data_IF_797764159556
#
_entry.id   IF_797764159556
#
_cell.length_a   1.000
_cell.length_b   1.000
_cell.length_c   1.000
_cell.angle_alpha   90.00
_cell.angle_beta   90.00
_cell.angle_gamma   90.00
#
_symmetry.space_group_name_H-M   'P 1'
#
loop_
_entity.id
_entity.type
_entity.pdbx_description
1 polymer ?
#
# COMPACT_ATOMS: atom_id res chain seq x y z
N UNK A 1 63.81 4.16 -76.88
CA UNK A 1 64.44 4.74 -75.74
C UNK A 1 63.67 4.54 -74.80
N UNK A 2 63.90 3.59 -73.60
CA UNK A 2 63.17 3.01 -72.75
C UNK A 2 62.67 3.73 -71.84
N UNK A 3 61.13 3.61 -71.41
CA UNK A 3 60.17 3.92 -69.84
C UNK A 3 59.04 3.30 -70.45
N UNK A 4 58.49 3.09 -68.36
CA UNK A 4 57.80 1.52 -68.40
C UNK A 4 56.30 2.56 -67.83
N UNK A 5 55.66 0.87 -68.05
CA UNK A 5 54.39 0.44 -67.18
C UNK A 5 53.58 1.38 -66.19
N UNK A 6 52.16 1.16 -65.77
CA UNK A 6 51.57 2.16 -65.20
C UNK A 6 51.46 1.66 -64.01
N UNK A 7 51.20 2.18 -63.03
CA UNK A 7 50.72 1.65 -61.59
C UNK A 7 49.56 1.31 -61.26
N UNK A 8 49.06 0.68 -61.66
CA UNK A 8 47.44 0.34 -60.93
C UNK A 8 47.36 0.13 -59.23
N UNK A 9 46.33 0.92 -58.61
CA UNK A 9 46.16 1.65 -56.91
C UNK A 9 44.86 0.63 -57.15
N UNK A 10 44.99 -0.51 -56.51
CA UNK A 10 44.19 -1.32 -55.92
C UNK A 10 43.30 -0.44 -54.64
N UNK A 11 42.09 -0.48 -55.13
CA UNK A 11 41.40 -0.32 -53.73
C UNK A 11 40.62 -1.36 -53.35
N UNK A 12 40.97 -2.01 -52.15
CA UNK A 12 40.14 -3.50 -51.63
C UNK A 12 39.01 -2.65 -51.23
N UNK A 13 37.63 -3.03 -51.35
CA UNK A 13 36.44 -3.06 -50.47
C UNK A 13 36.48 -3.78 -49.17
N UNK A 14 37.23 -2.76 -48.35
CA UNK A 14 37.00 -3.98 -46.88
C UNK A 14 35.73 -4.49 -46.98
N UNK A 15 35.80 -5.83 -46.30
CA UNK A 15 34.95 -6.87 -46.23
C UNK A 15 34.21 -6.57 -45.06
N UNK A 16 33.01 -6.06 -45.33
CA UNK A 16 32.21 -5.64 -43.99
C UNK A 16 30.78 -6.17 -43.78
N UNK A 17 31.37 -8.09 -43.98
CA UNK A 17 30.28 -8.93 -43.25
C UNK A 17 31.27 -10.10 -42.72
N UNK A 18 30.96 -10.10 -41.23
CA UNK A 18 31.23 -11.22 -40.12
C UNK A 18 30.55 -10.30 -38.84
N UNK A 19 30.01 -9.67 -38.58
CA UNK A 19 29.80 -9.25 -36.90
C UNK A 19 28.18 -9.28 -36.61
N UNK A 20 27.52 -9.63 -37.63
CA UNK A 20 25.99 -9.24 -37.21
C UNK A 20 25.29 -11.20 -37.10
N UNK A 21 26.15 -12.34 -37.29
CA UNK A 21 25.09 -13.30 -37.19
C UNK A 21 25.11 -14.22 -35.74
N UNK A 22 25.90 -13.79 -34.56
CA UNK A 22 26.19 -13.82 -33.23
C UNK A 22 25.17 -12.98 -32.42
N UNK A 23 24.87 -12.00 -33.08
CA UNK A 23 23.79 -11.04 -31.80
C UNK A 23 22.27 -11.66 -32.18
N UNK A 24 21.93 -12.26 -33.13
CA UNK A 24 20.49 -12.31 -33.24
C UNK A 24 19.93 -13.37 -32.41
N UNK A 25 20.54 -14.79 -32.18
CA UNK A 25 20.18 -15.75 -30.99
C UNK A 25 19.82 -15.04 -29.72
N UNK A 26 20.96 -14.01 -29.54
CA UNK A 26 21.18 -13.68 -27.92
C UNK A 26 19.73 -11.97 -28.16
N UNK A 27 19.29 -11.42 -28.96
CA UNK A 27 18.64 -10.26 -29.34
C UNK A 27 17.34 -11.10 -29.37
N UNK A 28 17.30 -12.35 -30.01
CA UNK A 28 15.74 -12.99 -29.74
C UNK A 28 15.38 -13.84 -28.04
N UNK A 29 16.59 -14.24 -27.81
CA UNK A 29 16.76 -14.37 -26.26
C UNK A 29 16.20 -13.37 -25.07
N UNK A 30 16.35 -12.46 -25.12
CA UNK A 30 16.90 -10.95 -24.69
C UNK A 30 14.58 -10.71 -25.03
N UNK A 31 14.52 -10.34 -25.91
CA UNK A 31 13.28 -9.92 -26.74
C UNK A 31 11.88 -11.27 -26.02
N UNK A 32 12.20 -12.61 -26.34
CA UNK A 32 11.45 -13.52 -25.68
C UNK A 32 11.44 -13.69 -24.08
N UNK A 33 12.72 -13.40 -23.40
CA UNK A 33 12.43 -13.19 -21.74
C UNK A 33 12.06 -11.69 -21.63
N UNK A 34 12.01 -10.42 -22.13
CA UNK A 34 10.93 -9.60 -21.59
C UNK A 34 9.65 -9.49 -22.07
N UNK A 35 8.94 -10.61 -22.99
CA UNK A 35 7.93 -10.85 -23.25
C UNK A 35 7.60 -11.80 -22.22
N UNK A 36 8.62 -12.56 -22.00
CA UNK A 36 7.71 -13.57 -20.64
C UNK A 36 7.52 -12.80 -19.56
N UNK A 37 8.55 -11.89 -19.21
CA UNK A 37 8.63 -11.07 -18.16
C UNK A 37 7.47 -9.70 -17.89
N UNK A 38 7.07 -10.05 -19.04
CA UNK A 38 5.91 -8.60 -19.06
C UNK A 38 4.35 -9.68 -18.97
N UNK A 39 4.41 -10.77 -19.37
CA UNK A 39 3.34 -11.87 -19.69
C UNK A 39 3.16 -12.16 -17.90
N UNK A 40 3.70 -12.32 -17.32
CA UNK A 40 4.58 -12.95 -15.79
C UNK A 40 4.01 -11.62 -15.43
N UNK A 41 3.87 -10.37 -15.33
CA UNK A 41 3.89 -9.51 -14.83
C UNK A 41 2.03 -8.99 -14.85
N UNK A 42 1.52 -9.24 -15.81
CA UNK A 42 -0.03 -9.55 -16.38
C UNK A 42 -0.50 -10.11 -15.03
N UNK A 43 -0.18 -11.17 -15.05
CA UNK A 43 -0.69 -12.53 -14.89
C UNK A 43 -0.83 -11.95 -12.89
N UNK A 44 -2.50 -11.38 -12.69
CA UNK A 44 -2.42 -11.58 -11.36
C UNK A 44 -3.00 -12.82 -10.70
N UNK A 45 -1.89 -12.46 -9.56
CA UNK A 45 -2.05 -14.02 -8.49
C UNK A 45 -3.46 -14.46 -8.11
N UNK A 46 -3.57 -15.72 -8.57
CA UNK A 46 -4.88 -16.65 -7.65
C UNK A 46 -5.92 -15.71 -6.41
N UNK A 47 -4.72 -15.67 -5.44
CA UNK A 47 -5.14 -15.04 -3.80
C UNK A 47 -5.61 -13.37 -3.80
N UNK A 48 -5.14 -13.16 -5.37
CA UNK A 48 -5.41 -11.66 -5.47
C UNK A 48 -6.70 -11.36 -4.65
N UNK A 49 -7.21 -10.07 -3.87
CA UNK A 49 -8.40 -9.70 -2.86
C UNK A 49 -8.82 -10.76 -2.12
N UNK A 50 -8.42 -11.86 -1.83
CA UNK A 50 -9.31 -12.92 -1.15
C UNK A 50 -9.24 -12.26 0.38
N UNK A 51 -7.84 -12.39 0.81
CA UNK A 51 -7.68 -12.13 2.23
C UNK A 51 -8.25 -10.46 2.24
N UNK A 52 -8.96 -9.64 1.95
CA UNK A 52 -9.73 -8.44 1.90
C UNK A 52 -11.16 -8.84 1.84
N UNK A 53 -11.31 -9.37 0.71
CA UNK A 53 -12.66 -10.40 0.87
C UNK A 53 -13.38 -10.84 2.10
N UNK A 54 -12.17 -11.71 2.74
CA UNK A 54 -12.78 -12.62 3.78
C UNK A 54 -12.38 -11.60 5.25
N UNK A 55 -11.82 -10.87 5.40
CA UNK A 55 -11.91 -9.80 6.45
C UNK A 55 -12.80 -8.75 6.54
N UNK A 56 -13.49 -8.17 5.65
CA UNK A 56 -14.34 -7.31 5.33
C UNK A 56 -15.54 -7.75 6.07
N UNK A 57 -16.17 -9.14 6.39
CA UNK A 57 -17.66 -9.52 7.08
C UNK A 57 -16.97 -9.51 8.54
N UNK A 58 -15.69 -9.72 9.30
CA UNK A 58 -14.82 -10.04 10.11
C UNK A 58 -14.83 -8.43 10.88
N UNK A 59 -14.36 -7.76 9.81
CA UNK A 59 -14.39 -6.19 10.33
C UNK A 59 -15.71 -5.42 10.35
N UNK A 60 -16.73 -5.63 9.60
CA UNK A 60 -17.50 -5.55 9.88
C UNK A 60 -19.00 -5.97 11.53
N UNK A 61 -18.44 -7.07 11.57
CA UNK A 61 -19.06 -7.64 12.61
C UNK A 61 -18.08 -7.14 13.93
N UNK A 62 -16.46 -6.84 13.99
CA UNK A 62 -16.15 -6.60 14.92
C UNK A 62 -15.75 -4.68 15.15
N UNK A 63 -16.20 -4.37 14.34
CA UNK A 63 -16.75 -3.00 14.37
C UNK A 63 -17.84 -2.50 15.20
N UNK A 64 -19.20 -3.29 13.92
CA UNK A 64 -20.57 -3.34 15.32
C UNK A 64 -19.93 -3.25 16.89
N UNK A 65 -19.20 -4.91 17.04
CA UNK A 65 -19.08 -5.26 18.47
C UNK A 65 -18.19 -4.21 19.18
N UNK A 66 -17.46 -3.65 18.53
CA UNK A 66 -16.19 -2.37 18.95
C UNK A 66 -17.30 -0.87 19.28
N UNK A 67 -17.56 -0.75 18.66
CA UNK A 67 -19.09 0.23 18.77
C UNK A 67 -19.90 0.08 19.72
N UNK A 68 -20.71 -1.25 19.72
CA UNK A 68 -21.86 -0.99 20.48
C UNK A 68 -21.44 -1.09 21.97
N UNK A 69 -20.04 -1.40 22.39
CA UNK A 69 -19.18 -1.89 23.47
C UNK A 69 -18.50 -1.05 24.24
N UNK A 70 -18.01 0.02 23.53
CA UNK A 70 -17.63 1.35 24.06
C UNK A 70 -18.37 2.27 25.22
N UNK A 71 -17.30 2.33 26.16
CA UNK A 71 -18.55 2.72 27.20
C UNK A 71 -18.91 4.26 27.53
N UNK A 72 -18.35 5.01 26.47
CA UNK A 72 -19.21 6.60 26.26
C UNK A 72 -19.37 6.70 24.76
N UNK A 73 -20.17 7.54 24.67
CA UNK A 73 -20.62 8.11 23.58
C UNK A 73 -19.39 8.32 22.65
N UNK A 74 -18.76 9.55 23.29
CA UNK A 74 -17.26 9.66 22.60
C UNK A 74 -16.80 8.64 22.21
N UNK A 75 -16.52 7.85 22.79
CA UNK A 75 -15.42 6.00 22.40
C UNK A 75 -16.21 5.41 21.13
N UNK A 76 -18.21 5.67 21.01
CA UNK A 76 -18.59 5.05 20.37
C UNK A 76 -18.53 5.95 19.17
N UNK A 77 -18.62 7.14 19.03
CA UNK A 77 -18.34 8.04 17.57
C UNK A 77 -16.84 7.93 17.20
N UNK A 78 -15.80 7.52 18.18
CA UNK A 78 -14.69 7.15 17.48
C UNK A 78 -14.05 5.81 17.20
N UNK A 79 -14.65 4.73 17.41
CA UNK A 79 -14.98 3.97 17.21
C UNK A 79 -15.68 3.30 15.88
N UNK A 80 -16.51 3.89 15.62
CA UNK A 80 -17.85 3.75 14.42
C UNK A 80 -17.18 4.76 13.23
N UNK A 81 -16.34 5.70 13.67
CA UNK A 81 -15.34 6.51 12.83
C UNK A 81 -14.50 5.27 12.29
N UNK A 82 -13.56 4.73 13.06
CA UNK A 82 -12.59 3.41 12.90
C UNK A 82 -13.53 2.26 11.71
N UNK A 83 -14.36 1.71 12.77
CA UNK A 83 -15.06 0.97 12.03
C UNK A 83 -15.62 0.83 10.30
N UNK A 84 -16.07 2.01 10.23
CA UNK A 84 -16.47 3.03 8.70
C UNK A 84 -15.23 2.75 7.39
N UNK A 85 -14.35 3.37 8.33
CA UNK A 85 -12.57 3.68 7.37
C UNK A 85 -12.50 2.32 7.10
N UNK A 86 -12.34 1.14 8.15
CA UNK A 86 -11.91 -0.27 7.88
C UNK A 86 -12.65 -1.55 6.73
N UNK A 87 -14.04 -0.84 6.82
CA UNK A 87 -15.15 -1.58 6.55
C UNK A 87 -14.83 -0.35 4.86
N UNK A 88 -14.71 0.17 4.43
CA UNK A 88 -14.19 1.18 3.10
C UNK A 88 -13.16 0.42 3.17
N UNK A 89 -12.22 0.30 3.41
CA UNK A 89 -10.92 -0.30 3.03
C UNK A 89 -10.75 -1.65 2.41
N UNK A 90 -11.45 -2.43 3.33
CA UNK A 90 -11.41 -3.94 2.86
C UNK A 90 -12.77 -4.15 1.71
N UNK A 91 -13.83 -3.42 2.31
CA UNK A 91 -14.63 -3.82 1.09
C UNK A 91 -14.33 -3.26 -0.32
N UNK A 92 -13.51 -2.07 -0.55
CA UNK A 92 -13.55 -1.57 -1.49
C UNK A 92 -12.02 -2.45 -2.44
N UNK A 93 -11.71 -2.70 -1.54
CA UNK A 93 -10.24 -3.46 -1.94
C UNK A 93 -10.95 -4.90 -2.18
N UNK A 94 -11.43 -5.56 -1.75
CA UNK A 94 -11.99 -6.96 -2.40
C UNK A 94 -12.53 -6.49 -3.77
N UNK A 95 -13.23 -5.64 -3.96
CA UNK A 95 -14.39 -5.39 -5.03
C UNK A 95 -13.56 -5.27 -5.95
N UNK A 96 -12.30 -4.41 -5.94
CA UNK A 96 -11.70 -3.90 -6.74
C UNK A 96 -10.72 -5.09 -7.39
N UNK A 97 -10.15 -5.48 -6.81
CA UNK A 97 -9.39 -7.19 -6.99
C UNK A 97 -10.00 -8.53 -6.79
N UNK A 98 -11.31 -8.10 -6.40
CA UNK A 98 -12.26 -9.69 -7.32
C UNK A 98 -12.75 -9.58 -8.68
N UNK A 99 -13.58 -8.01 -8.79
CA UNK A 99 -13.94 -8.19 -10.10
C UNK A 99 -13.25 -7.95 -11.18
N UNK A 100 -14.01 -8.26 -12.14
CA UNK A 100 -13.78 -7.88 -13.71
C UNK A 100 -14.85 -6.94 -14.06
N UNK A 101 -13.43 -5.61 -14.65
CA UNK A 101 -14.30 -4.42 -14.45
C UNK A 101 -13.67 -3.78 -15.85
N UNK A 102 -14.53 -2.94 -16.29
CA UNK A 102 -14.54 -1.90 -17.59
C UNK A 102 -13.56 -0.55 -17.37
N UNK A 103 -12.63 -0.57 -18.28
CA UNK A 103 -11.46 0.38 -18.10
C UNK A 103 -11.62 1.56 -17.38
N UNK A 104 -12.72 2.08 -17.42
CA UNK A 104 -13.19 3.00 -16.64
C UNK A 104 -13.57 2.64 -15.15
N UNK A 105 -14.07 1.71 -14.79
CA UNK A 105 -14.68 1.22 -13.62
C UNK A 105 -12.95 0.68 -13.02
N UNK A 106 -12.37 -0.15 -13.76
CA UNK A 106 -11.11 -0.29 -13.09
C UNK A 106 -10.20 0.93 -12.32
N UNK A 107 -10.31 2.27 -13.55
CA UNK A 107 -9.63 3.01 -12.88
C UNK A 107 -10.11 3.67 -11.67
N UNK A 108 -11.47 3.64 -11.48
CA UNK A 108 -11.90 4.58 -10.22
C UNK A 108 -11.85 3.66 -8.95
N UNK A 109 -12.25 2.38 -9.14
CA UNK A 109 -12.23 1.31 -8.30
C UNK A 109 -10.61 1.19 -7.64
N UNK A 110 -9.53 1.43 -8.44
CA UNK A 110 -8.20 1.72 -7.92
C UNK A 110 -7.64 2.73 -7.48
N UNK A 111 -8.76 3.88 -7.99
CA UNK A 111 -8.40 5.20 -6.83
C UNK A 111 -9.11 5.37 -5.79
N UNK A 112 -10.18 4.53 -5.96
CA UNK A 112 -11.04 4.61 -4.14
C UNK A 112 -10.36 3.66 -3.30
N UNK A 113 -9.27 2.56 -3.95
CA UNK A 113 -8.37 1.12 -3.27
C UNK A 113 -7.28 2.11 -2.74
N UNK A 114 -6.84 2.82 -3.34
CA UNK A 114 -5.52 3.67 -2.73
C UNK A 114 -6.03 4.96 -1.84
N UNK A 115 -7.04 5.52 -2.21
CA UNK A 115 -7.58 6.76 -1.48
C UNK A 115 -8.20 6.16 0.19
N UNK A 116 -8.86 5.13 0.15
CA UNK A 116 -9.14 4.45 1.46
C UNK A 116 -7.11 4.06 2.38
N UNK A 117 -6.76 3.91 2.03
CA UNK A 117 -5.69 3.67 2.98
C UNK A 117 -4.82 5.04 3.83
N UNK A 118 -5.48 6.57 2.89
CA UNK A 118 -5.50 7.50 4.21
C UNK A 118 -6.35 8.05 5.24
N UNK A 119 -7.84 7.30 4.38
CA UNK A 119 -9.03 7.10 5.07
C UNK A 119 -9.03 5.98 6.37
N UNK A 120 -8.36 4.83 5.92
CA UNK A 120 -7.85 4.07 7.24
C UNK A 120 -6.77 4.34 8.19
N UNK A 121 -5.93 5.00 7.94
CA UNK A 121 -4.99 5.94 8.75
C UNK A 121 -6.14 6.65 9.24
N UNK A 122 -6.56 7.78 9.05
CA UNK A 122 -7.06 8.82 9.78
C UNK A 122 -8.45 8.10 10.79
N UNK A 123 -8.37 7.04 9.99
CA UNK A 123 -9.57 6.40 11.05
C UNK A 123 -9.60 5.90 12.46
N UNK A 124 -7.79 5.07 12.13
CA UNK A 124 -7.24 4.71 13.26
C UNK A 124 -7.17 5.49 14.31
N UNK A 125 -6.37 6.76 13.97
CA UNK A 125 -5.67 7.69 14.50
C UNK A 125 -7.07 8.56 15.77
N UNK A 126 -8.37 8.34 14.97
CA UNK A 126 -9.67 8.89 15.54
C UNK A 126 -9.63 8.20 17.36
N UNK A 127 -9.98 6.84 17.54
CA UNK A 127 -10.10 6.64 18.43
C UNK A 127 -8.97 6.80 19.76
N UNK A 128 -7.24 6.58 19.03
CA UNK A 128 -6.36 6.74 19.99
C UNK A 128 -6.28 8.21 20.31
N UNK A 129 -6.42 9.32 19.69
CA UNK A 129 -6.57 10.87 19.78
C UNK A 129 -7.77 11.13 20.20
N UNK A 130 -9.05 10.70 20.15
CA UNK A 130 -10.21 10.77 21.10
C UNK A 130 -10.25 10.07 22.23
N UNK A 131 -9.32 8.54 22.95
CA UNK A 131 -9.07 8.53 24.00
C UNK A 131 -8.14 8.30 25.18
N UNK A 132 -6.74 8.46 24.05
CA UNK A 132 -5.91 8.67 25.03
C UNK A 132 -5.10 9.99 25.08
N UNK A 133 -5.54 11.15 24.26
CA UNK A 133 -4.95 12.24 24.11
C UNK A 133 -5.57 13.50 25.08
N UNK A 134 -4.98 14.42 25.70
CA UNK A 134 -5.72 15.46 26.66
C UNK A 134 -6.16 16.23 25.25
N UNK A 135 -7.49 17.14 25.67
CA UNK A 135 -7.78 18.19 25.05
C UNK A 135 -7.48 18.31 23.77
N UNK A 136 -6.95 19.38 23.60
CA UNK A 136 -5.67 20.16 22.74
C UNK A 136 -5.15 19.32 22.05
N UNK A 137 -3.80 18.58 22.93
CA UNK A 137 -2.79 17.86 21.95
C UNK A 137 -3.59 16.91 21.00
N UNK A 138 -4.81 15.89 21.59
CA UNK A 138 -6.03 15.26 20.93
C UNK A 138 -6.92 15.87 19.55
N UNK A 139 -6.93 17.35 19.42
CA UNK A 139 -7.75 18.22 18.47
C UNK A 139 -6.31 18.19 17.70
N UNK A 140 -5.49 18.65 17.88
CA UNK A 140 -4.35 19.11 16.88
C UNK A 140 -4.02 17.55 16.28
N UNK A 141 -3.64 16.77 16.42
CA UNK A 141 -3.02 15.02 15.92
C UNK A 141 -4.56 14.70 15.72
N UNK A 142 -5.63 15.15 15.86
CA UNK A 142 -6.69 14.42 15.10
C UNK A 142 -7.07 15.40 13.72
N UNK A 143 -7.12 16.43 13.95
CA UNK A 143 -7.02 17.29 12.63
C UNK A 143 -6.35 17.30 11.75
N UNK A 144 -4.87 17.04 12.27
CA UNK A 144 -4.02 17.56 11.44
C UNK A 144 -3.63 16.12 10.57
N UNK A 145 -4.22 14.84 11.08
CA UNK A 145 -4.30 13.97 10.49
C UNK A 145 -5.45 13.31 9.23
N UNK A 146 -6.37 14.10 10.03
CA UNK A 146 -7.82 14.47 8.89
C UNK A 146 -7.25 15.05 7.85
N UNK A 147 -6.80 16.28 7.76
CA UNK A 147 -6.08 17.21 7.18
C UNK A 147 -5.30 16.64 5.95
N UNK A 148 -4.15 15.77 6.59
CA UNK A 148 -3.41 14.71 6.20
C UNK A 148 -3.95 14.24 5.23
N UNK A 149 -5.07 13.38 5.82
CA UNK A 149 -5.82 12.32 4.91
C UNK A 149 -6.66 13.14 3.39
N UNK A 150 -7.01 14.32 3.84
CA UNK A 150 -7.95 14.93 2.47
C UNK A 150 -7.17 15.30 1.76
N UNK A 151 -5.67 16.02 2.19
CA UNK A 151 -4.94 16.30 1.09
C UNK A 151 -4.09 15.36 0.07
N UNK A 152 -4.12 14.03 0.67
CA UNK A 152 -3.63 12.92 0.02
C UNK A 152 -4.47 12.67 -0.87
N UNK A 153 -6.21 12.36 -0.56
CA UNK A 153 -7.35 11.82 -1.66
C UNK A 153 -7.43 13.08 -2.46
N UNK A 154 -7.51 14.60 -2.08
CA UNK A 154 -7.40 15.06 -2.89
C UNK A 154 -6.27 15.46 -3.96
N UNK A 155 -4.93 15.09 -3.92
CA UNK A 155 -3.73 14.71 -4.29
C UNK A 155 -3.97 13.85 -5.41
N UNK A 156 -4.20 12.48 -5.16
CA UNK A 156 -4.90 11.57 -5.90
C UNK A 156 -5.45 11.63 -6.94
N UNK A 157 -6.94 12.58 -6.44
CA UNK A 157 -7.75 12.88 -6.99
C UNK A 157 -7.66 13.56 -8.04
N UNK A 158 -6.75 14.60 -8.46
CA UNK A 158 -6.33 15.47 -9.21
C UNK A 158 -5.27 15.52 -9.59
N UNK A 159 -4.33 14.92 -9.39
CA UNK A 159 -2.99 14.64 -9.94
C UNK A 159 -3.38 13.20 -10.42
N UNK A 160 -4.08 13.23 -11.48
CA UNK A 160 -3.88 11.91 -12.45
C UNK A 160 -2.59 11.07 -12.82
N UNK A 161 -1.97 11.96 -13.42
CA UNK A 161 -0.64 11.25 -13.43
C UNK A 161 0.66 11.10 -12.47
N UNK A 162 0.51 11.35 -11.10
CA UNK A 162 1.58 11.62 -10.50
C UNK A 162 2.22 10.27 -10.04
N UNK A 163 3.51 9.69 -9.77
CA UNK A 163 4.28 8.38 -9.81
C UNK A 163 3.57 7.83 -8.68
N UNK A 164 3.53 6.50 -8.58
CA UNK A 164 2.62 5.60 -8.06
C UNK A 164 3.93 5.33 -6.75
N UNK A 165 5.07 5.68 -6.65
CA UNK A 165 5.89 5.27 -5.41
C UNK A 165 5.76 6.62 -5.05
N UNK A 166 5.21 7.72 -4.95
CA UNK A 166 4.94 8.98 -4.25
C UNK A 166 4.20 8.76 -2.84
N UNK A 167 2.92 7.93 -3.12
CA UNK A 167 1.97 7.36 -2.39
C UNK A 167 2.71 6.91 -0.59
N UNK A 168 3.02 5.90 -1.09
CA UNK A 168 3.39 4.64 0.28
C UNK A 168 4.31 6.24 1.26
N UNK A 169 5.55 6.84 0.94
CA UNK A 169 6.06 7.25 1.68
C UNK A 169 4.90 8.38 1.89
N UNK A 170 4.12 8.68 1.74
CA UNK A 170 2.91 9.52 2.01
C UNK A 170 2.22 8.88 3.48
N UNK A 171 1.76 7.46 3.11
CA UNK A 171 1.39 6.73 3.67
C UNK A 171 2.14 6.70 5.37
N UNK A 172 3.07 6.40 5.18
CA UNK A 172 4.03 6.14 5.97
C UNK A 172 4.25 6.88 7.19
N UNK A 173 4.91 8.55 6.34
CA UNK A 173 4.89 9.42 7.11
C UNK A 173 3.59 9.74 8.12
N UNK A 174 2.34 10.04 7.18
CA UNK A 174 1.41 9.93 8.49
C UNK A 174 0.84 9.17 8.95
N UNK A 175 1.66 7.81 8.99
CA UNK A 175 1.05 6.92 10.12
C UNK A 175 2.30 6.80 11.10
N UNK A 176 3.59 7.55 10.98
CA UNK A 176 4.69 8.23 11.67
C UNK A 176 4.45 9.18 12.33
N UNK A 177 3.35 9.50 12.78
CA UNK A 177 3.15 10.94 13.47
C UNK A 177 2.44 10.59 15.07
N UNK A 178 2.11 9.60 15.49
CA UNK A 178 1.97 8.21 16.51
C UNK A 178 3.01 8.62 17.46
N UNK A 179 4.89 8.39 16.46
CA UNK A 179 5.58 8.44 17.59
C UNK A 179 5.67 9.78 18.62
N UNK A 180 5.00 10.81 17.97
CA UNK A 180 5.29 12.27 18.97
C UNK A 180 4.09 12.18 19.95
N UNK A 181 3.34 11.07 20.18
CA UNK A 181 2.84 11.00 20.85
C UNK A 181 2.87 9.66 21.56
N UNK A 182 3.36 8.84 21.99
CA UNK A 182 3.49 7.86 22.01
C UNK A 182 4.11 7.63 23.84
N UNK A 183 4.69 8.86 24.90
CA UNK A 183 4.53 9.18 25.76
C UNK A 183 3.13 9.13 26.97
N UNK A 184 2.38 9.81 25.75
CA UNK A 184 0.75 10.20 26.19
C UNK A 184 -0.25 8.69 25.95
N UNK A 185 0.46 7.97 25.06
CA UNK A 185 -0.41 6.90 25.34
C UNK A 185 -0.12 5.92 26.06
N UNK A 186 1.45 6.15 26.42
CA UNK A 186 1.57 5.20 28.16
C UNK A 186 0.80 5.34 28.55
N UNK A 187 1.14 6.68 29.46
CA UNK A 187 0.44 7.47 30.15
C UNK A 187 -1.10 6.81 30.38
N UNK A 188 -1.74 7.34 29.25
CA UNK A 188 -3.18 7.15 29.70
C UNK A 188 -3.87 5.46 29.39
N UNK A 189 -3.40 4.90 28.05
CA UNK A 189 -3.43 3.53 28.13
C UNK A 189 -2.85 2.62 27.90
N UNK A 190 -1.44 2.65 29.12
CA UNK A 190 -0.67 1.40 29.62
C UNK A 190 0.15 1.11 28.52
N UNK A 191 0.92 0.09 28.93
CA UNK A 191 2.00 -0.50 28.40
C UNK A 191 1.66 -1.79 27.07
N UNK A 192 0.23 -2.25 27.34
CA UNK A 192 0.11 -3.36 26.41
C UNK A 192 -0.42 -2.16 25.08
N UNK A 193 -1.42 -1.18 25.47
CA UNK A 193 -1.82 -0.48 24.55
C UNK A 193 -0.45 0.06 23.48
N UNK A 194 0.61 0.69 24.45
CA UNK A 194 1.88 1.54 23.63
C UNK A 194 2.46 0.36 22.65
N UNK A 195 2.37 -0.99 23.54
CA UNK A 195 3.30 -2.07 22.55
C UNK A 195 2.35 -2.78 21.38
N UNK A 196 1.31 -2.42 21.20
CA UNK A 196 0.34 -3.15 20.30
C UNK A 196 0.00 -1.34 19.10
N UNK A 197 0.40 -0.15 19.42
CA UNK A 197 0.13 0.93 18.60
C UNK A 197 1.89 0.49 17.38
N UNK A 198 2.39 0.21 18.44
CA UNK A 198 4.07 0.39 17.72
C UNK A 198 4.07 -0.75 16.75
N UNK A 199 3.63 -2.25 17.16
CA UNK A 199 3.93 -3.59 16.57
C UNK A 199 2.89 -3.38 15.54
N UNK A 200 1.69 -2.71 15.45
CA UNK A 200 1.34 -2.18 14.53
C UNK A 200 1.98 -1.50 13.53
N UNK A 201 2.15 -0.31 13.75
CA UNK A 201 2.92 0.69 13.24
C UNK A 201 3.61 0.07 12.04
N UNK A 202 5.12 -0.94 13.15
CA UNK A 202 5.82 -1.36 12.57
C UNK A 202 5.21 -2.39 11.50
N UNK A 203 4.40 -3.61 11.57
CA UNK A 203 3.60 -4.44 10.90
C UNK A 203 3.36 -3.79 9.07
N UNK A 204 2.23 -2.13 9.50
CA UNK A 204 1.95 -1.37 8.33
C UNK A 204 3.38 -1.00 7.54
N UNK A 205 4.42 -0.37 8.02
CA UNK A 205 5.73 0.17 7.84
C UNK A 205 6.29 -1.15 7.02
N UNK A 206 6.81 -2.53 7.33
CA UNK A 206 7.15 -3.08 6.89
C UNK A 206 6.19 -3.63 5.59
N UNK A 207 4.80 -3.69 5.41
CA UNK A 207 4.02 -3.88 4.47
C UNK A 207 4.28 -3.06 3.72
N UNK A 208 4.29 -1.95 3.90
CA UNK A 208 4.62 -0.43 3.02
C UNK A 208 6.38 -0.85 1.95
N UNK A 209 7.03 -1.26 2.69
CA UNK A 209 8.52 -1.22 2.22
C UNK A 209 8.57 -2.67 1.16
N UNK A 210 7.80 -3.86 1.63
CA UNK A 210 7.28 -4.85 0.94
C UNK A 210 6.64 -4.50 -0.18
N UNK A 211 5.78 -3.64 -0.48
CA UNK A 211 5.01 -3.06 -1.91
C UNK A 211 6.10 -2.07 -2.34
N UNK A 212 6.45 -1.25 -1.88
CA UNK A 212 7.37 -0.47 -2.63
C UNK A 212 8.83 -1.10 -3.10
N UNK A 213 9.30 -2.22 -2.19
CA UNK A 213 10.01 -2.85 -3.62
C UNK A 213 10.26 -3.97 -4.20
N UNK A 214 8.93 -4.36 -4.11
CA UNK A 214 8.12 -5.14 -4.80
C UNK A 214 8.67 -7.11 -4.27
N UNK A 215 8.84 -7.13 -3.04
CA UNK A 215 9.74 -7.90 -2.29
C UNK A 215 9.43 -8.40 -1.13
N UNK A 216 9.55 -9.44 -0.44
CA UNK A 216 9.39 -10.80 -1.34
C UNK A 216 8.47 -10.67 -2.80
N UNK A 217 8.54 -12.08 -2.88
CA UNK A 217 7.19 -12.34 -4.27
C UNK A 217 7.64 -13.92 -3.87
N UNK A 218 6.74 -14.19 -3.22
CA UNK A 218 6.82 -16.25 -2.82
C UNK A 218 6.07 -16.57 -3.47
N UNK A 219 5.02 -16.61 -4.45
CA UNK A 219 4.70 -17.17 -5.50
C UNK A 219 3.89 -16.11 -6.75
N UNK A 220 4.46 -15.79 -7.45
CA UNK A 220 3.90 -14.94 -8.86
C UNK A 220 2.66 -15.50 -9.15
N UNK A 221 2.69 -16.88 -9.21
CA UNK A 221 0.91 -17.22 -9.57
C UNK A 221 0.30 -17.45 -8.32
N UNK A 222 -0.18 -17.56 -7.16
CA UNK A 222 -0.92 -17.92 -5.94
C UNK A 222 -0.71 -16.86 -5.45
N UNK A 223 0.56 -16.23 -4.73
CA UNK A 223 0.49 -15.70 -3.71
C UNK A 223 2.08 -14.59 -4.16
N UNK A 224 1.65 -13.30 -4.40
CA UNK A 224 2.63 -12.53 -4.66
C UNK A 224 3.14 -11.24 -3.30
N UNK A 225 4.43 -10.50 -4.00
CA UNK A 225 4.76 -9.55 -2.63
C UNK A 225 3.75 -8.84 -2.56
N UNK A 226 2.57 -8.50 -3.22
CA UNK A 226 1.32 -7.90 -3.03
C UNK A 226 0.58 -8.45 -1.84
N UNK A 227 0.28 -9.20 -1.98
CA UNK A 227 -0.83 -10.55 -1.24
C UNK A 227 0.13 -10.62 0.42
N UNK A 228 1.13 -10.61 0.18
CA UNK A 228 2.19 -10.64 1.39
C UNK A 228 1.58 -8.98 2.05
N UNK A 229 1.79 -8.09 1.52
CA UNK A 229 1.71 -6.87 1.57
C UNK A 229 0.01 -7.06 2.52
N UNK A 230 -0.61 -7.43 1.82
CA UNK A 230 -1.94 -7.58 2.09
C UNK A 230 -1.84 -8.11 3.85
N UNK A 231 -1.43 -9.47 3.82
CA UNK A 231 -1.02 -9.69 4.86
C UNK A 231 -0.59 -9.43 6.46
N UNK A 232 -0.08 -8.16 5.99
CA UNK A 232 1.05 -7.34 7.12
C UNK A 232 -0.15 -6.14 7.26
N UNK A 233 -0.88 -5.80 6.13
CA UNK A 233 -1.98 -4.30 6.49
C UNK A 233 -3.30 -5.12 7.36
N UNK A 234 -3.39 -6.31 7.25
CA UNK A 234 -4.13 -7.44 8.00
C UNK A 234 -4.29 -7.33 9.62
N UNK A 235 -3.04 -7.97 9.44
CA UNK A 235 -2.34 -8.01 11.00
C UNK A 235 -2.25 -6.86 11.44
N UNK A 236 -1.59 -5.97 10.97
CA UNK A 236 -1.33 -4.68 11.80
C UNK A 236 -2.77 -3.84 12.16
N UNK A 237 -4.10 -4.40 11.59
CA UNK A 237 -5.22 -3.67 11.19
C UNK A 237 -5.81 -4.48 13.05
N UNK A 238 -5.21 -5.84 12.79
CA UNK A 238 -5.85 -6.46 14.01
C UNK A 238 -5.14 -6.25 15.42
N UNK A 239 -3.97 -5.69 15.25
CA UNK A 239 -3.40 -5.69 16.24
C UNK A 239 -3.92 -4.18 16.98
N UNK A 240 -4.18 -3.09 15.69
CA UNK A 240 -4.99 -1.39 16.03
C UNK A 240 -5.77 -1.81 16.82
N UNK A 241 -6.97 -2.94 16.39
CA UNK A 241 -8.13 -2.66 16.95
C UNK A 241 -8.23 -3.69 18.22
N UNK A 242 -7.30 -4.63 18.56
CA UNK A 242 -7.48 -5.12 19.42
C UNK A 242 -6.89 -3.66 20.93
N UNK A 243 -6.04 -2.78 20.57
CA UNK A 243 -5.53 -1.87 21.41
C UNK A 243 -6.84 -1.13 21.28
N UNK A 244 -7.29 -0.76 20.43
CA UNK A 244 -8.15 0.36 20.50
C UNK A 244 -9.09 -0.35 21.07
N UNK A 245 -9.51 -1.03 21.11
CA UNK A 245 -10.48 -2.72 22.05
C UNK A 245 -10.53 -2.17 23.57
N UNK A 246 -9.07 -2.52 23.60
CA UNK A 246 -8.96 -1.87 25.01
C UNK A 246 -9.00 -0.90 25.73
N UNK A 247 -8.82 0.14 24.98
CA UNK A 247 -9.12 1.65 25.67
C UNK A 247 -10.24 1.73 25.55
N UNK A 248 -11.47 1.52 24.47
CA UNK A 248 -13.03 1.99 23.88
C UNK A 248 -13.65 1.34 25.49
N UNK A 249 -13.01 -0.11 25.93
CA UNK A 249 -13.95 -0.63 27.04
C UNK A 249 -13.63 -0.12 28.39
N UNK A 250 -12.63 0.69 28.43
CA UNK A 250 -11.93 0.83 29.92
C UNK A 250 -12.05 2.25 30.45
N UNK A 251 -12.08 3.15 29.08
CA UNK A 251 -12.32 4.35 29.58
C UNK A 251 -13.08 4.79 29.84
N UNK A 252 -14.06 5.26 30.24
CA UNK A 252 -15.41 6.54 30.41
C UNK A 252 -14.75 7.76 30.20
#
# INVERSE_FOLDING_TARGET
MTAPVPDAHTETPADGRDSDTRSLPHQIAHQITDEIHQITDEIKPKLRGWLHLGMFPAVLVAGLVLTALADSTRGRIACGIFALTACLLFGVSALYHRGTWTPRMDGILRRLDHANIFLIIAGSYTPLTMLLLPGAKGQWLLWGIWGAAVAGIAFRVFWVGAPRWLYTPCYIAMGWAAVFFLPDFMRTGGIAVLVLVIVGGLLYSVGGVIYGLKRPDPSPRWFGFHEVFHSFTLAAFVVHYVGISMVAYQHA
#
